data_IF_364797146712
#
_entry.id   IF_364797146712
#
_cell.length_a   1.000
_cell.length_b   1.000
_cell.length_c   1.000
_cell.angle_alpha   90.00
_cell.angle_beta   90.00
_cell.angle_gamma   90.00
#
_symmetry.space_group_name_H-M   'P 1'
#
loop_
_entity.id
_entity.type
_entity.pdbx_description
1 polymer ?
#
# COMPACT_ATOMS: atom_id res chain seq x y z
N UNK A 1 23.70 -27.11 10.46
CA UNK A 1 22.88 -26.88 8.94
C UNK A 1 22.04 -27.64 8.84
N UNK A 2 20.92 -27.98 9.30
CA UNK A 2 19.93 -29.27 8.81
C UNK A 2 18.46 -28.58 8.82
N UNK A 3 17.99 -27.32 9.03
CA UNK A 3 16.54 -27.07 9.43
C UNK A 3 16.10 -26.82 8.09
N UNK A 4 16.69 -26.63 6.95
CA UNK A 4 16.20 -26.54 4.76
C UNK A 4 15.89 -28.05 4.68
N UNK A 5 16.43 -28.76 4.87
CA UNK A 5 15.71 -30.23 4.23
C UNK A 5 14.12 -30.94 4.96
N UNK A 6 14.31 -30.56 6.59
CA UNK A 6 13.22 -30.63 7.18
C UNK A 6 11.81 -30.11 6.69
N UNK A 7 12.12 -28.53 6.06
CA UNK A 7 11.06 -27.74 5.89
C UNK A 7 10.77 -28.25 4.08
N UNK A 8 11.88 -28.11 3.06
CA UNK A 8 11.50 -28.84 1.64
C UNK A 8 10.58 -30.12 1.63
N UNK A 9 10.88 -30.99 2.75
CA UNK A 9 10.36 -32.79 3.23
C UNK A 9 8.63 -32.31 3.29
N UNK A 10 8.30 -31.45 4.49
CA UNK A 10 7.24 -31.25 5.05
C UNK A 10 6.23 -30.66 4.03
N UNK A 11 6.83 -29.63 3.07
CA UNK A 11 6.01 -28.67 1.90
C UNK A 11 5.71 -29.82 1.12
N UNK A 12 6.41 -30.92 0.45
CA UNK A 12 6.47 -31.12 -0.41
C UNK A 12 5.04 -32.70 0.00
N UNK A 13 4.88 -32.81 1.47
CA UNK A 13 4.04 -33.84 1.97
C UNK A 13 2.51 -33.25 2.32
N UNK A 14 2.38 -32.03 1.88
CA UNK A 14 1.33 -31.22 1.76
C UNK A 14 0.08 -31.68 0.91
N UNK A 15 -0.61 -32.27 1.06
CA UNK A 15 -1.64 -32.55 -0.02
C UNK A 15 -2.41 -30.94 0.73
N UNK A 16 -2.43 -30.53 -0.72
CA UNK A 16 -3.25 -28.74 -1.16
C UNK A 16 -4.26 -29.51 -1.78
N UNK A 17 -5.54 -29.57 -0.87
CA UNK A 17 -6.79 -29.67 -1.17
C UNK A 17 -6.84 -28.83 -3.01
N UNK A 18 -7.09 -28.70 -3.78
CA UNK A 18 -7.17 -28.33 -4.84
C UNK A 18 -8.51 -27.08 -4.80
N UNK A 19 -9.79 -27.75 -4.01
CA UNK A 19 -10.70 -26.89 -3.58
C UNK A 19 -10.47 -25.82 -2.82
N UNK A 20 -9.06 -25.90 -1.96
CA UNK A 20 -8.83 -24.70 -0.70
C UNK A 20 -7.65 -24.32 -1.69
N UNK A 21 -7.28 -24.24 -2.65
CA UNK A 21 -6.24 -23.34 -3.63
C UNK A 21 -7.28 -22.67 -4.35
N UNK A 22 -8.75 -22.93 -4.67
CA UNK A 22 -9.65 -21.71 -5.17
C UNK A 22 -9.28 -20.66 -4.05
N UNK A 23 -9.44 -20.75 -2.66
CA UNK A 23 -9.85 -19.53 -2.00
C UNK A 23 -8.21 -18.93 -1.93
N UNK A 24 -7.15 -20.00 -2.09
CA UNK A 24 -5.93 -18.66 -2.61
C UNK A 24 -6.13 -17.40 -3.91
N UNK A 25 -6.75 -18.13 -4.54
CA UNK A 25 -7.26 -16.97 -5.88
C UNK A 25 -8.06 -15.52 -5.07
N UNK A 26 -8.83 -15.70 -4.05
CA UNK A 26 -9.35 -14.65 -3.87
C UNK A 26 -8.20 -13.59 -2.59
N UNK A 27 -7.53 -14.32 -1.70
CA UNK A 27 -6.80 -14.07 -1.02
C UNK A 27 -5.29 -13.86 -1.87
N UNK A 28 -4.75 -14.11 -2.94
CA UNK A 28 -3.93 -13.33 -3.90
C UNK A 28 -4.54 -11.99 -4.55
N UNK A 29 -5.85 -11.91 -4.75
CA UNK A 29 -6.46 -11.01 -5.30
C UNK A 29 -6.15 -9.71 -3.98
N UNK A 30 -6.65 -10.08 -3.15
CA UNK A 30 -6.87 -8.94 -1.70
C UNK A 30 -5.29 -8.16 -1.86
N UNK A 31 -4.44 -9.67 -1.61
CA UNK A 31 -2.85 -9.00 -1.61
C UNK A 31 -2.32 -8.04 -2.44
N UNK A 32 -2.79 -8.46 -4.02
CA UNK A 32 -2.30 -7.38 -5.12
C UNK A 32 -3.45 -6.16 -4.52
N UNK A 33 -4.51 -6.02 -4.48
CA UNK A 33 -5.11 -5.00 -4.09
C UNK A 33 -4.73 -3.62 -2.85
N UNK A 34 -4.44 -4.67 -1.90
CA UNK A 34 -3.36 -3.82 -0.83
C UNK A 34 -2.19 -3.18 -1.46
N UNK A 35 -1.53 -3.86 -1.86
CA UNK A 35 -0.27 -3.44 -2.66
C UNK A 35 -0.52 -2.43 -3.62
N UNK A 36 -1.31 -2.39 -4.49
CA UNK A 36 -2.27 -1.65 -5.13
C UNK A 36 -2.44 0.03 -4.32
N UNK A 37 -2.98 -0.84 -3.41
CA UNK A 37 -3.42 0.89 -2.70
C UNK A 37 -2.05 1.41 -2.34
N UNK A 38 -1.41 0.47 -1.16
CA UNK A 38 -0.16 0.96 -0.65
C UNK A 38 0.84 1.83 -1.42
N UNK A 39 0.78 1.71 -2.97
CA UNK A 39 1.49 1.62 -4.19
C UNK A 39 1.49 3.56 -4.58
N UNK A 40 -0.42 2.78 -4.59
CA UNK A 40 -1.21 4.54 -5.09
C UNK A 40 -1.00 5.65 -3.90
N UNK A 41 -1.11 5.24 -2.60
CA UNK A 41 -1.41 6.01 -1.37
C UNK A 41 0.36 7.14 -1.46
N UNK A 42 1.28 5.88 -1.59
CA UNK A 42 2.23 6.70 -1.66
C UNK A 42 2.73 7.37 -3.10
N UNK A 43 2.43 7.05 -4.05
CA UNK A 43 2.33 8.22 -5.37
C UNK A 43 1.95 9.80 -4.95
N UNK A 44 0.89 9.17 -4.22
CA UNK A 44 -0.46 10.05 -3.53
C UNK A 44 0.49 11.13 -2.94
N UNK A 45 1.38 10.79 -2.04
CA UNK A 45 1.90 12.00 -0.90
C UNK A 45 3.21 12.77 -1.59
N UNK A 46 3.53 11.64 -2.25
CA UNK A 46 4.76 12.20 -2.88
C UNK A 46 4.61 13.34 -4.21
N UNK A 47 3.27 13.10 -4.68
CA UNK A 47 2.58 14.39 -5.94
C UNK A 47 2.14 15.45 -5.22
N UNK A 48 1.54 15.09 -3.84
CA UNK A 48 1.16 16.10 -2.80
C UNK A 48 2.57 17.33 -2.85
N UNK A 49 3.54 16.62 -2.11
CA UNK A 49 4.38 16.95 -1.43
C UNK A 49 5.38 17.97 -2.81
N UNK A 50 5.68 17.42 -3.61
CA UNK A 50 5.98 18.32 -5.05
C UNK A 50 5.32 19.02 -5.24
N UNK A 51 3.94 19.26 -5.35
CA UNK A 51 3.36 20.00 -5.50
C UNK A 51 3.26 21.20 -4.35
N UNK A 52 3.75 21.04 -3.22
CA UNK A 52 3.96 21.94 -2.35
C UNK A 52 5.13 22.68 -2.30
N UNK A 53 6.34 21.66 -2.98
CA UNK A 53 7.58 22.48 -3.04
C UNK A 53 7.09 23.00 -4.23
N UNK A 54 6.43 22.97 -5.43
CA UNK A 54 6.37 23.71 -6.46
C UNK A 54 5.81 25.20 -6.03
N UNK A 55 5.23 25.53 -4.59
CA UNK A 55 4.17 26.36 -4.16
C UNK A 55 2.86 26.72 -4.03
N UNK A 56 2.27 25.48 -4.76
CA UNK A 56 0.81 25.11 -4.95
C UNK A 56 0.17 25.38 -3.72
N UNK A 57 -0.60 25.68 -3.71
CA UNK A 57 -1.50 26.38 -2.07
C UNK A 57 -2.48 24.95 -1.47
N UNK A 58 -2.82 24.46 -0.42
CA UNK A 58 -3.34 23.69 0.15
C UNK A 58 -4.67 23.92 -0.70
N UNK A 59 -5.28 24.87 -0.85
CA UNK A 59 -6.74 25.26 -1.60
C UNK A 59 -7.05 24.36 -2.97
N UNK A 60 -5.75 24.58 -3.57
CA UNK A 60 -5.53 24.06 -4.84
C UNK A 60 -5.32 22.68 -4.70
N UNK A 61 -4.77 22.04 -3.92
CA UNK A 61 -4.09 20.82 -3.45
C UNK A 61 -5.71 20.05 -3.49
N UNK A 62 -6.65 21.06 -2.34
CA UNK A 62 -8.16 19.96 -1.94
C UNK A 62 -8.39 20.51 -3.12
N UNK A 63 -8.70 21.12 -3.99
CA UNK A 63 -9.78 20.92 -4.97
C UNK A 63 -8.95 19.83 -6.03
N UNK A 64 -7.96 19.39 -6.29
CA UNK A 64 -7.42 18.02 -7.25
C UNK A 64 -8.23 16.92 -6.40
N UNK A 65 -7.93 16.94 -4.80
CA UNK A 65 -7.84 15.58 -4.30
C UNK A 65 -10.08 15.53 -4.05
N UNK A 66 -10.53 16.90 -4.80
CA UNK A 66 -11.87 16.76 -4.25
C UNK A 66 -13.02 16.71 -2.73
N UNK A 67 -11.23 17.39 -1.97
CA UNK A 67 -11.95 18.03 -0.33
C UNK A 67 -11.56 18.99 0.15
N UNK A 68 -11.92 19.14 0.69
CA UNK A 68 -11.51 20.49 1.64
C UNK A 68 -10.23 20.94 1.95
N UNK A 69 -9.86 22.20 1.38
CA UNK A 69 -8.57 22.78 1.62
C UNK A 69 -8.43 22.01 3.41
N UNK A 70 -8.70 22.20 4.96
CA UNK A 70 -8.66 21.68 5.99
C UNK A 70 -8.32 20.35 5.79
N UNK A 71 -9.14 19.89 5.48
CA UNK A 71 -9.14 18.25 5.45
C UNK A 71 -7.52 17.51 4.71
N UNK A 72 -7.24 18.41 3.01
CA UNK A 72 -6.02 18.49 2.27
C UNK A 72 -4.70 18.51 3.47
N UNK A 73 -4.82 20.15 4.54
CA UNK A 73 -3.94 20.34 5.19
C UNK A 73 -4.03 19.02 6.27
N UNK A 74 -4.87 18.65 7.09
CA UNK A 74 -4.66 17.91 7.68
C UNK A 74 -4.29 16.38 7.54
N UNK A 75 -4.24 15.86 6.31
CA UNK A 75 -3.86 14.74 5.78
C UNK A 75 -2.30 14.29 5.38
N UNK A 76 -2.24 15.77 4.66
CA UNK A 76 -0.88 15.87 4.05
C UNK A 76 0.22 16.80 5.39
N UNK A 77 -0.42 17.61 5.33
CA UNK A 77 0.41 18.93 6.34
C UNK A 77 1.05 18.58 7.02
N UNK A 78 1.26 17.30 7.69
CA UNK A 78 1.49 16.98 9.40
C UNK A 78 3.24 15.66 8.83
N UNK A 79 3.41 15.59 7.60
CA UNK A 79 4.47 14.80 7.21
C UNK A 79 5.58 15.54 7.18
N UNK A 80 5.98 15.88 8.58
CA UNK A 80 7.60 16.33 8.66
C UNK A 80 7.62 15.28 9.99
N UNK A 81 8.83 14.64 9.42
CA UNK A 81 9.71 13.58 10.69
C UNK A 81 10.74 14.49 10.37
N UNK A 82 11.26 14.41 11.95
CA UNK A 82 12.59 15.59 12.55
C UNK A 82 13.42 14.23 11.88
N UNK A 83 14.67 15.26 11.36
CA UNK A 83 15.67 14.47 11.06
C UNK A 83 16.66 14.48 11.83
#
# INVERSE_FOLDING_TARGET
MKHKTDIDEWLNNLDVDPAKARDASHMRRIIAAKEAVETAESELRAAVDAAREAGDTWAAIGVALGITRQAAFQRFGHTAAPV
#
